data_IF_309216216442
#
_entry.id   IF_309216216442
#
_cell.length_a   1.000
_cell.length_b   1.000
_cell.length_c   1.000
_cell.angle_alpha   90.00
_cell.angle_beta   90.00
_cell.angle_gamma   90.00
#
_symmetry.space_group_name_H-M   'P 1'
#
loop_
_entity.id
_entity.type
_entity.pdbx_description
1 polymer ?
#
# COMPACT_ATOMS: atom_id res chain seq x y z
N UNK A 1 6.04 9.05 7.13
CA UNK A 1 6.55 9.60 5.63
C UNK A 1 5.43 10.48 5.81
N UNK A 2 4.99 10.74 4.22
CA UNK A 2 4.16 11.41 3.62
C UNK A 2 2.79 10.14 3.54
N UNK A 3 3.56 8.97 3.01
CA UNK A 3 2.08 7.77 2.83
C UNK A 3 1.56 7.50 3.73
N UNK A 4 2.19 7.33 4.89
CA UNK A 4 1.88 7.16 5.96
C UNK A 4 0.92 8.06 6.96
N UNK A 5 0.73 9.01 6.22
CA UNK A 5 -0.14 10.45 6.60
C UNK A 5 -1.23 10.83 6.13
N UNK A 6 -0.64 10.73 4.93
CA UNK A 6 -2.18 10.19 3.90
C UNK A 6 -2.53 9.12 3.88
N UNK A 7 -2.27 7.74 4.36
CA UNK A 7 -3.28 6.72 4.68
C UNK A 7 -3.71 7.01 5.97
N UNK A 8 -3.02 7.61 6.79
CA UNK A 8 -3.63 7.93 8.12
C UNK A 8 -5.02 8.65 7.56
N UNK A 9 -5.00 10.21 7.14
CA UNK A 9 -6.42 10.64 6.70
C UNK A 9 -7.03 9.78 6.41
N UNK A 10 -6.99 9.14 5.00
CA UNK A 10 -7.87 8.66 4.09
C UNK A 10 -8.51 7.56 5.37
N UNK A 11 -7.69 6.85 6.25
CA UNK A 11 -8.53 5.64 7.26
C UNK A 11 -9.63 6.43 8.20
N UNK A 12 -9.15 7.58 8.07
CA UNK A 12 -10.16 8.63 9.55
C UNK A 12 -11.52 8.62 8.25
N UNK A 13 -10.94 9.53 7.27
CA UNK A 13 -12.48 9.82 6.20
C UNK A 13 -13.31 8.73 6.02
N UNK A 14 -12.39 7.26 5.86
CA UNK A 14 -13.47 6.13 5.82
C UNK A 14 -14.08 5.91 7.32
N UNK A 15 -13.93 6.60 8.09
CA UNK A 15 -14.37 6.07 9.49
C UNK A 15 -14.04 5.08 10.61
N UNK A 16 -12.34 4.68 9.92
CA UNK A 16 -11.34 3.83 10.74
C UNK A 16 -11.05 4.50 11.76
N UNK A 17 -9.87 3.93 12.90
CA UNK A 17 -9.55 4.62 14.29
C UNK A 17 -7.85 4.26 14.05
N UNK A 18 -7.38 4.72 13.53
CA UNK A 18 -5.78 4.93 13.80
C UNK A 18 -5.39 5.40 14.88
N UNK A 19 -4.44 4.02 15.17
CA UNK A 19 -4.14 4.49 17.01
C UNK A 19 -2.36 4.17 17.13
N UNK A 20 -2.01 4.19 15.93
CA UNK A 20 -0.61 4.33 15.99
C UNK A 20 0.13 5.05 14.64
N UNK A 21 1.18 5.56 15.12
CA UNK A 21 2.33 6.63 13.75
C UNK A 21 3.46 6.34 14.58
N UNK A 22 4.50 6.22 13.92
CA UNK A 22 5.88 5.92 13.50
C UNK A 22 6.65 6.43 13.00
N UNK A 23 8.10 7.09 13.58
CA UNK A 23 9.05 7.54 12.16
C UNK A 23 10.65 6.63 13.13
N UNK A 24 11.95 7.23 12.29
CA UNK A 24 12.70 5.88 12.72
C UNK A 24 13.34 6.38 13.93
N UNK A 25 12.90 7.01 15.04
CA UNK A 25 12.80 7.29 16.51
C UNK A 25 12.06 6.27 17.45
N UNK A 26 10.73 5.83 16.80
CA UNK A 26 9.97 5.31 17.93
C UNK A 26 8.56 5.34 16.91
N UNK A 27 7.64 5.22 17.93
CA UNK A 27 6.39 5.23 17.61
C UNK A 27 5.05 5.65 18.99
N UNK A 28 4.42 6.05 18.01
CA UNK A 28 3.10 6.68 19.84
C UNK A 28 2.03 5.48 19.65
N UNK A 29 1.47 5.28 20.36
CA UNK A 29 0.42 4.78 21.18
C UNK A 29 -1.22 5.58 21.39
N UNK A 30 -1.86 5.51 20.58
CA UNK A 30 -3.31 6.58 21.16
C UNK A 30 -4.60 5.78 20.76
N UNK A 31 -4.24 5.36 21.95
CA UNK A 31 -5.37 4.31 22.42
C UNK A 31 -6.72 5.42 21.95
N UNK A 32 -6.81 6.03 22.25
CA UNK A 32 -8.50 7.05 22.14
C UNK A 32 -8.27 7.43 20.28
N UNK A 33 -7.68 7.04 19.56
CA UNK A 33 -7.70 7.41 18.34
C UNK A 33 -6.91 8.45 17.83
N UNK A 34 -6.35 8.85 16.47
CA UNK A 34 -6.17 9.72 15.80
C UNK A 34 -7.21 10.14 15.01
N UNK A 35 -7.40 11.52 15.97
CA UNK A 35 -8.22 12.53 14.94
C UNK A 35 -7.67 13.33 13.50
N UNK A 36 -8.80 13.98 12.76
CA UNK A 36 -8.05 14.86 11.68
C UNK A 36 -7.47 15.98 12.42
N UNK A 37 -7.72 16.50 13.37
CA UNK A 37 -6.82 17.64 14.40
C UNK A 37 -5.89 17.02 14.65
N UNK A 38 -5.02 16.32 15.05
CA UNK A 38 -4.38 15.24 15.97
C UNK A 38 -3.10 15.17 14.40
N UNK A 39 -3.98 14.55 13.03
CA UNK A 39 -2.98 14.28 11.76
C UNK A 39 -2.45 15.55 11.32
N UNK A 40 -3.36 16.82 11.13
CA UNK A 40 -3.14 18.09 11.02
C UNK A 40 -1.56 18.03 11.76
N UNK A 41 -1.91 18.40 12.88
CA UNK A 41 -0.69 18.54 13.64
C UNK A 41 0.78 17.84 13.27
N UNK A 42 0.36 16.52 12.97
CA UNK A 42 1.37 15.52 12.68
C UNK A 42 2.12 16.09 11.23
N UNK A 43 0.98 16.88 10.42
CA UNK A 43 1.73 17.16 9.01
C UNK A 43 2.36 18.86 9.07
N UNK A 44 1.93 19.38 10.21
CA UNK A 44 2.68 20.42 10.50
C UNK A 44 4.13 20.48 11.49
N UNK A 45 3.95 19.36 12.11
CA UNK A 45 4.86 18.73 12.60
C UNK A 45 6.23 18.42 11.64
N UNK A 46 5.71 17.55 10.71
CA UNK A 46 6.86 16.98 9.89
C UNK A 46 7.13 17.97 8.49
N UNK A 47 6.26 18.89 8.14
CA UNK A 47 6.39 19.95 7.38
C UNK A 47 7.29 21.05 7.25
N UNK A 48 7.11 21.65 8.56
CA UNK A 48 7.47 22.86 9.23
C UNK A 48 8.81 23.04 9.80
N UNK A 49 8.11 21.95 10.88
CA UNK A 49 9.58 22.21 12.41
C UNK A 49 10.60 20.65 11.82
N UNK A 50 10.54 19.55 11.13
CA UNK A 50 11.17 18.50 10.50
C UNK A 50 11.21 17.68 11.64
N UNK A 51 10.20 17.46 12.94
CA UNK A 51 10.28 17.35 14.05
C UNK A 51 10.53 15.69 14.57
N UNK A 52 10.01 15.09 15.34
CA UNK A 52 10.01 13.43 15.72
C UNK A 52 9.09 13.74 15.93
N UNK A 53 8.44 12.27 16.06
CA UNK A 53 6.83 11.59 16.21
C UNK A 53 6.76 12.17 18.15
N UNK A 54 7.80 12.18 18.61
CA UNK A 54 8.01 12.17 20.26
C UNK A 54 6.94 13.40 20.66
N UNK A 55 7.05 14.80 19.67
CA UNK A 55 6.59 15.66 19.96
C UNK A 55 4.51 15.28 19.96
N UNK A 56 4.08 14.82 19.24
CA UNK A 56 2.41 14.12 19.45
C UNK A 56 2.80 13.94 20.73
N UNK A 57 3.17 12.97 20.98
CA UNK A 57 3.41 12.43 22.59
C UNK A 57 2.92 13.40 24.02
N UNK A 58 4.08 14.33 23.77
CA UNK A 58 4.14 15.69 24.64
C UNK A 58 2.90 16.29 24.70
N UNK A 59 2.71 16.78 23.76
CA UNK A 59 1.13 17.23 23.16
C UNK A 59 0.13 17.02 23.76
N UNK A 60 -0.20 15.24 23.04
CA UNK A 60 -1.44 14.79 23.20
C UNK A 60 -1.44 13.91 24.63
N UNK A 61 -0.13 13.72 25.37
CA UNK A 61 -0.02 13.37 26.48
C UNK A 61 -0.25 11.63 26.30
N UNK A 62 -0.07 11.06 25.10
CA UNK A 62 0.01 9.20 25.03
C UNK A 62 1.55 9.11 24.85
N UNK A 63 1.03 7.97 25.28
CA UNK A 63 2.57 7.05 25.28
C UNK A 63 3.24 7.05 24.31
N UNK A 64 4.41 6.70 24.11
CA UNK A 64 5.78 6.89 23.25
C UNK A 64 6.93 6.23 23.52
N UNK A 65 6.97 5.07 22.95
CA UNK A 65 7.56 4.16 22.71
C UNK A 65 9.06 4.17 22.14
N UNK A 66 10.22 4.61 22.43
CA UNK A 66 11.71 4.80 21.41
C UNK A 66 12.36 3.45 21.25
N UNK A 67 12.55 3.73 19.92
CA UNK A 67 13.53 2.55 19.41
C UNK A 67 12.87 1.65 19.00
N UNK A 68 11.73 1.04 18.68
CA UNK A 68 10.38 -0.14 18.52
C UNK A 68 9.43 0.47 17.62
N UNK A 69 8.85 -0.15 16.96
CA UNK A 69 8.32 -0.34 15.79
C UNK A 69 6.34 -0.74 16.71
N UNK A 70 5.13 -0.22 15.39
CA UNK A 70 4.07 -0.63 16.11
C UNK A 70 3.67 -1.55 16.14
N UNK A 71 4.30 -2.66 15.66
CA UNK A 71 3.88 -4.29 15.13
C UNK A 71 3.32 -4.95 16.39
N UNK A 72 3.43 -4.13 18.09
CA UNK A 72 2.73 -5.25 19.07
C UNK A 72 1.95 -4.46 19.43
N UNK A 73 1.39 -3.29 19.11
CA UNK A 73 -0.09 -2.84 19.47
C UNK A 73 -1.32 -3.87 18.87
N UNK A 74 -2.21 -4.23 19.21
CA UNK A 74 -3.51 -4.99 19.01
C UNK A 74 -3.83 -3.97 17.78
N UNK A 75 -4.17 -4.88 16.82
CA UNK A 75 -4.50 -3.55 15.49
C UNK A 75 -5.34 -4.65 14.79
N UNK A 76 -6.62 -4.23 14.31
CA UNK A 76 -7.50 -5.01 13.05
C UNK A 76 -6.71 -5.15 11.76
N UNK A 77 -6.42 -3.56 11.23
CA UNK A 77 -5.46 -3.55 10.16
C UNK A 77 -3.95 -3.11 10.25
N UNK A 78 -2.98 -3.38 9.59
CA UNK A 78 -1.62 -2.88 9.82
C UNK A 78 -1.11 -2.12 8.43
N UNK A 79 -0.60 -1.25 8.55
CA UNK A 79 -0.63 -0.30 7.05
C UNK A 79 1.35 -0.20 7.21
N UNK A 80 2.29 -0.93 6.82
CA UNK A 80 3.61 -0.65 6.40
C UNK A 80 3.45 0.38 5.87
N UNK A 81 4.31 1.38 5.79
CA UNK A 81 4.23 2.47 4.76
C UNK A 81 5.71 3.12 5.13
N UNK A 82 6.84 2.62 5.46
CA UNK A 82 8.42 3.31 5.67
C UNK A 82 9.06 2.73 4.60
N UNK A 83 9.67 2.00 5.00
CA UNK A 83 10.98 1.01 4.24
C UNK A 83 10.42 -0.07 4.27
N UNK A 84 11.76 -0.29 2.97
CA UNK A 84 11.77 -1.99 2.68
C UNK A 84 12.25 -2.41 3.78
N UNK A 85 11.38 -4.02 3.63
CA UNK A 85 11.95 -5.11 4.80
C UNK A 85 11.45 -4.38 6.50
N UNK A 86 10.72 -3.21 6.66
CA UNK A 86 10.79 -3.04 7.87
C UNK A 86 9.96 -3.81 8.99
N UNK A 87 9.07 -4.78 8.48
CA UNK A 87 8.53 -6.16 9.25
C UNK A 87 8.52 -6.98 8.49
N UNK A 88 9.23 -7.64 9.76
CA UNK A 88 10.23 -9.14 9.75
C UNK A 88 9.36 -10.09 10.09
N UNK A 89 9.73 -11.51 10.66
CA UNK A 89 8.83 -12.73 10.70
C UNK A 89 8.21 -12.70 12.15
N UNK A 90 9.27 -12.36 13.18
CA UNK A 90 8.44 -11.90 14.77
C UNK A 90 7.13 -10.40 14.63
N UNK A 91 7.53 -9.53 14.01
CA UNK A 91 6.44 -8.45 13.84
C UNK A 91 5.50 -9.22 13.43
N UNK A 92 5.11 -9.83 12.03
CA UNK A 92 4.28 -10.55 11.21
C UNK A 92 3.44 -11.29 12.58
N UNK A 93 4.40 -12.23 12.92
CA UNK A 93 3.82 -13.12 14.50
C UNK A 93 2.99 -12.22 15.39
N UNK A 94 3.46 -12.03 16.07
CA UNK A 94 2.72 -10.42 16.94
C UNK A 94 1.82 -9.79 16.15
N UNK A 95 1.60 -9.05 14.97
CA UNK A 95 0.23 -8.95 14.58
C UNK A 95 -0.43 -10.20 14.42
N UNK A 96 -0.32 -10.92 13.66
CA UNK A 96 -1.37 -12.22 14.19
C UNK A 96 -1.82 -12.69 15.23
N UNK A 97 -0.73 -12.97 16.06
CA UNK A 97 -1.45 -13.21 17.26
C UNK A 97 -2.36 -12.48 18.06
N UNK A 98 -1.76 -10.97 17.60
CA UNK A 98 -3.32 -10.14 18.19
C UNK A 98 -4.02 -9.55 17.66
N UNK A 99 -4.64 -10.22 16.46
CA UNK A 99 -5.46 -10.68 15.60
C UNK A 99 -5.78 -9.63 14.82
N UNK A 100 -4.61 -9.24 13.89
CA UNK A 100 -4.75 -8.43 12.91
C UNK A 100 -5.22 -9.24 11.68
N UNK A 101 -6.12 -8.83 11.02
CA UNK A 101 -6.52 -9.72 9.51
C UNK A 101 -6.32 -9.49 8.16
N UNK A 102 -6.17 -8.21 8.67
CA UNK A 102 -5.25 -6.91 7.43
C UNK A 102 -4.32 -6.23 7.32
N UNK A 103 -3.08 -6.85 5.87
CA UNK A 103 -2.10 -6.45 6.13
C UNK A 103 -2.01 -5.81 4.78
N UNK A 104 -1.70 -4.16 4.57
CA UNK A 104 -1.78 -3.40 2.81
C UNK A 104 -0.60 -2.83 3.27
N UNK A 105 0.07 -2.79 2.52
CA UNK A 105 1.46 -2.26 2.18
C UNK A 105 1.25 -0.87 1.12
N UNK A 106 1.51 -0.06 2.53
CA UNK A 106 2.00 1.37 1.56
C UNK A 106 3.25 1.64 0.61
N UNK A 107 4.18 1.30 1.80
CA UNK A 107 5.83 1.34 1.37
C UNK A 107 5.85 -0.06 -0.38
N UNK A 108 6.75 0.09 -0.48
CA UNK A 108 7.82 -0.63 -1.27
C UNK A 108 8.13 -1.76 -0.30
N UNK A 109 7.46 -3.29 -0.67
CA UNK A 109 8.76 -4.50 -0.34
C UNK A 109 8.54 -3.59 1.22
N UNK A 110 7.72 -3.67 2.35
CA UNK A 110 8.32 -3.42 3.32
C UNK A 110 8.21 -4.51 4.44
N UNK A 111 7.23 -5.38 3.78
CA UNK A 111 7.14 -7.16 4.76
C UNK A 111 8.71 -7.85 3.84
N UNK A 112 9.61 -8.41 5.22
CA UNK A 112 10.37 -9.64 4.85
C UNK A 112 9.37 -10.83 3.90
N UNK A 113 10.26 -11.57 3.18
CA UNK A 113 9.77 -13.11 2.50
C UNK A 113 9.34 -14.04 3.48
N UNK A 114 10.00 -13.94 4.70
CA UNK A 114 8.82 -14.51 5.62
C UNK A 114 8.08 -14.33 6.41
N UNK A 115 8.05 -13.22 6.80
CA UNK A 115 6.63 -12.12 6.76
C UNK A 115 5.32 -12.47 5.79
N UNK A 116 5.90 -12.38 5.11
CA UNK A 116 4.82 -12.61 3.74
C UNK A 116 4.51 -14.06 3.69
N UNK A 117 5.30 -15.18 3.64
CA UNK A 117 4.64 -16.44 3.48
C UNK A 117 3.95 -16.87 5.22
N UNK A 118 4.32 -16.00 5.86
CA UNK A 118 3.67 -16.15 7.63
C UNK A 118 2.10 -15.92 7.04
N UNK A 119 1.94 -14.80 6.74
CA UNK A 119 0.52 -13.95 6.90
C UNK A 119 -0.29 -14.96 5.26
N UNK A 120 0.46 -15.26 4.39
CA UNK A 120 -0.40 -16.21 3.35
C UNK A 120 -1.00 -17.33 4.03
N UNK A 121 -0.27 -17.72 4.83
CA UNK A 121 -0.34 -19.30 5.60
C UNK A 121 -1.28 -19.58 7.03
N UNK A 122 -1.47 -17.84 7.32
CA UNK A 122 -2.54 -17.67 8.44
C UNK A 122 -3.49 -17.16 7.66
N UNK A 123 -3.88 -17.48 6.76
CA UNK A 123 -4.91 -16.38 5.52
C UNK A 123 -5.10 -14.78 6.13
N UNK A 124 -3.98 -14.55 6.68
CA UNK A 124 -4.26 -12.73 6.52
C UNK A 124 -4.71 -12.25 4.96
N UNK A 125 -5.26 -11.21 5.11
CA UNK A 125 -5.95 -10.75 3.74
C UNK A 125 -4.64 -9.68 3.13
N UNK A 126 -3.66 -10.49 3.11
CA UNK A 126 -2.51 -9.83 2.73
C UNK A 126 -2.45 -8.90 1.35
N UNK A 127 -2.13 -7.31 1.40
CA UNK A 127 -1.80 -6.82 -0.01
C UNK A 127 -0.96 -6.40 -0.23
N UNK A 128 -0.23 -6.88 -1.00
CA UNK A 128 1.42 -6.74 -1.44
C UNK A 128 1.43 -5.51 -2.21
N UNK A 129 2.84 -4.71 -1.86
CA UNK A 129 3.17 -3.49 -2.31
C UNK A 129 2.72 -3.18 -3.56
N UNK A 130 3.05 -3.70 -4.80
CA UNK A 130 2.58 -3.85 -5.87
C UNK A 130 1.55 -3.47 -6.44
N UNK A 131 0.60 -3.72 -5.96
CA UNK A 131 -0.86 -3.93 -6.06
C UNK A 131 -1.40 -2.43 -5.19
N UNK A 132 -1.23 -2.66 -3.85
CA UNK A 132 -1.95 -1.87 -2.36
C UNK A 132 -1.42 -0.47 -3.05
N UNK A 133 -0.22 0.01 -3.05
CA UNK A 133 0.48 1.03 -3.37
C UNK A 133 0.76 1.48 -4.77
N UNK A 134 0.12 1.05 -5.87
CA UNK A 134 -0.17 1.33 -6.92
C UNK A 134 -0.87 2.40 -7.33
N UNK A 135 -1.82 3.22 -7.06
CA UNK A 135 -2.07 4.53 -6.78
C UNK A 135 -1.19 5.56 -6.95
N UNK A 136 -0.02 5.59 -6.74
CA UNK A 136 1.24 6.61 -6.55
C UNK A 136 1.60 6.57 -8.13
N UNK A 137 1.70 5.47 -8.49
CA UNK A 137 2.60 5.52 -10.21
C UNK A 137 1.40 5.86 -11.11
N UNK A 138 -0.05 5.42 -10.71
CA UNK A 138 -1.17 5.94 -11.44
C UNK A 138 -1.49 7.16 -11.46
N UNK A 139 -1.55 7.67 -10.30
CA UNK A 139 -1.45 9.36 -10.81
C UNK A 139 -0.24 9.66 -11.56
N UNK A 140 0.99 9.27 -11.19
CA UNK A 140 2.19 10.21 -12.05
C UNK A 140 1.94 9.69 -13.27
N UNK A 141 0.97 8.36 -14.07
CA UNK A 141 0.68 8.00 -14.99
C UNK A 141 -0.53 9.41 -15.64
N UNK A 142 -1.25 9.83 -15.23
CA UNK A 142 -2.46 10.66 -15.42
C UNK A 142 -1.55 12.28 -15.41
N UNK A 143 -0.88 12.22 -14.36
CA UNK A 143 -0.08 13.87 -14.83
C UNK A 143 0.49 13.75 -16.32
N UNK A 144 1.11 12.88 -16.45
CA UNK A 144 2.41 12.85 -17.66
C UNK A 144 1.44 12.72 -18.99
N UNK A 145 0.03 12.19 -18.88
CA UNK A 145 -1.00 12.43 -19.61
C UNK A 145 -1.71 13.80 -20.02
N UNK A 146 -2.16 14.54 -18.83
CA UNK A 146 -2.35 16.14 -18.69
C UNK A 146 -0.95 16.81 -19.18
N UNK A 147 0.39 16.23 -19.04
CA UNK A 147 1.12 17.47 -19.42
C UNK A 147 1.10 17.32 -21.06
N UNK A 148 1.37 16.03 -21.62
CA UNK A 148 1.13 15.89 -22.94
C UNK A 148 0.07 16.58 -23.72
N UNK A 149 -1.27 16.15 -22.96
CA UNK A 149 -2.21 17.03 -24.10
C UNK A 149 -2.42 18.78 -23.41
N UNK A 150 -1.90 18.71 -22.63
CA UNK A 150 -1.72 20.66 -22.19
C UNK A 150 -3.31 21.11 -21.39
N UNK A 151 -3.85 20.02 -20.95
CA UNK A 151 -5.46 19.97 -20.48
C UNK A 151 -4.99 19.30 -19.13
N UNK A 152 -5.56 20.43 -17.78
CA UNK A 152 -5.81 20.38 -16.73
C UNK A 152 -6.70 19.30 -16.04
N UNK A 153 -6.71 18.15 -14.98
CA UNK A 153 -7.92 17.57 -14.79
C UNK A 153 -8.16 18.45 -13.25
N UNK A 154 -9.53 18.00 -13.23
CA UNK A 154 -9.81 18.94 -12.20
C UNK A 154 -9.56 17.73 -10.81
N UNK A 155 -9.45 17.82 -9.31
CA UNK A 155 -9.25 16.93 -8.02
C UNK A 155 -10.26 15.99 -8.89
N UNK A 156 -11.24 16.05 -8.55
CA UNK A 156 -12.41 15.26 -8.13
C UNK A 156 -11.89 13.92 -9.54
N UNK A 157 -11.99 14.67 -10.87
CA UNK A 157 -11.78 13.85 -12.03
C UNK A 157 -10.52 13.11 -12.16
N UNK A 158 -9.61 13.51 -11.04
CA UNK A 158 -8.01 12.99 -10.92
C UNK A 158 -8.73 11.92 -9.74
N UNK A 159 -9.38 12.19 -8.58
CA UNK A 159 -9.73 10.89 -7.61
C UNK A 159 -10.99 9.93 -8.24
N UNK A 160 -11.51 10.33 -8.97
CA UNK A 160 -12.33 9.34 -9.93
C UNK A 160 -12.06 8.07 -10.60
N UNK A 161 -10.62 8.67 -11.21
CA UNK A 161 -9.59 7.82 -12.31
C UNK A 161 -8.91 7.37 -11.25
N UNK A 162 -8.09 7.71 -10.05
CA UNK A 162 -7.61 6.83 -9.52
C UNK A 162 -8.19 6.04 -8.67
N UNK A 163 -9.46 6.13 -8.06
CA UNK A 163 -10.67 4.53 -7.50
C UNK A 163 -11.08 4.00 -8.13
N UNK A 164 -11.37 4.10 -9.97
CA UNK A 164 -11.06 3.11 -11.07
C UNK A 164 -10.36 2.46 -10.97
N UNK A 165 -9.14 3.02 -11.28
CA UNK A 165 -7.79 2.06 -11.36
C UNK A 165 -7.66 1.36 -10.26
N UNK A 166 -7.78 1.88 -8.92
CA UNK A 166 -7.45 0.85 -7.48
C UNK A 166 -8.81 -0.27 -7.48
N UNK A 167 -9.76 -0.23 -8.04
CA UNK A 167 -10.94 -0.65 -8.26
C UNK A 167 -10.69 -1.69 -8.75
N UNK A 168 -10.24 -1.70 -9.98
CA UNK A 168 -10.04 -2.66 -11.28
C UNK A 168 -8.55 -3.47 -10.72
N UNK A 169 -7.58 -2.42 -10.04
CA UNK A 169 -6.67 -3.39 -9.90
C UNK A 169 -7.16 -4.97 -8.39
N UNK A 170 -8.20 -4.31 -7.46
CA UNK A 170 -8.31 -4.81 -6.55
C UNK A 170 -9.35 -5.99 -7.08
N UNK A 171 -10.16 -5.88 -8.11
CA UNK A 171 -11.04 -6.93 -8.99
C UNK A 171 -9.85 -8.16 -9.45
N UNK A 172 -8.73 -7.76 -10.27
CA UNK A 172 -7.95 -8.49 -10.72
C UNK A 172 -7.22 -9.60 -10.12
N UNK A 173 -6.84 -8.71 -9.17
CA UNK A 173 -6.30 -9.66 -7.52
C UNK A 173 -7.08 -10.53 -7.18
N UNK A 174 -8.24 -10.22 -6.73
CA UNK A 174 -9.38 -11.44 -6.52
C UNK A 174 -9.59 -11.95 -7.01
N UNK A 175 -9.88 -11.86 -8.57
CA UNK A 175 -10.20 -12.82 -9.92
C UNK A 175 -9.08 -14.01 -10.05
N UNK A 176 -7.68 -13.73 -9.72
CA UNK A 176 -6.43 -14.51 -10.11
C UNK A 176 -5.72 -15.24 -8.62
N UNK A 177 -6.32 -14.71 -7.76
CA UNK A 177 -5.94 -14.91 -6.35
C UNK A 177 -6.99 -15.65 -5.37
N UNK A 178 -8.61 -15.85 -5.94
CA UNK A 178 -9.17 -16.81 -5.24
C UNK A 178 -8.84 -18.51 -5.17
N UNK A 179 -8.32 -18.51 -4.23
CA UNK A 179 -8.65 -20.35 -3.45
C UNK A 179 -9.69 -20.68 -2.47
N UNK A 180 -10.52 -21.06 -3.08
CA UNK A 180 -11.87 -21.48 -2.06
C UNK A 180 -12.29 -20.32 -1.23
N UNK A 181 -11.98 -20.68 -0.03
CA UNK A 181 -12.47 -19.87 0.99
C UNK A 181 -11.66 -18.26 1.54
N UNK A 182 -10.14 -18.45 0.67
CA UNK A 182 -9.39 -17.35 0.89
C UNK A 182 -8.35 -16.49 -0.45
N UNK A 183 -8.46 -15.15 -0.22
CA UNK A 183 -7.80 -14.77 -1.48
C UNK A 183 -6.16 -14.09 -1.20
N UNK A 184 -5.35 -15.18 -1.96
CA UNK A 184 -4.12 -15.19 -2.14
C UNK A 184 -3.60 -13.94 -3.14
N UNK A 185 -3.63 -12.69 -2.58
CA UNK A 185 -3.36 -11.12 -3.42
C UNK A 185 -2.09 -10.90 -3.95
N UNK A 186 -0.63 -11.53 -3.50
CA UNK A 186 -0.12 -11.72 -4.09
C UNK A 186 -0.08 -12.63 -5.12
N UNK A 187 -0.31 -13.96 -5.48
CA UNK A 187 -0.83 -14.64 -6.59
C UNK A 187 -1.81 -14.22 -7.36
N UNK A 188 -2.75 -13.17 -6.87
CA UNK A 188 -3.61 -12.51 -7.87
C UNK A 188 -3.02 -11.26 -8.49
N UNK A 189 -1.94 -10.84 -7.82
CA UNK A 189 -1.32 -9.25 -8.55
C UNK A 189 0.04 -9.97 -9.72
N UNK A 190 0.40 -11.03 -9.56
CA UNK A 190 1.32 -11.76 -10.19
C UNK A 190 0.69 -12.30 -11.46
N UNK A 191 -0.20 -13.20 -11.33
CA UNK A 191 -0.63 -13.84 -12.45
C UNK A 191 -1.86 -12.83 -12.88
N UNK A 192 -2.81 -11.63 -12.59
CA UNK A 192 -2.95 -10.99 -13.74
C UNK A 192 -2.24 -9.72 -13.98
N UNK A 193 -0.81 -9.78 -13.40
CA UNK A 193 0.00 -8.85 -14.28
C UNK A 193 0.58 -9.38 -15.39
N UNK A 194 1.20 -10.62 -15.27
CA UNK A 194 1.52 -11.87 -16.47
C UNK A 194 0.73 -11.84 -17.48
N UNK A 195 -0.79 -12.12 -16.75
CA UNK A 195 -1.73 -12.33 -18.25
C UNK A 195 -1.54 -11.42 -18.95
N UNK A 196 -1.57 -9.48 -18.29
CA UNK A 196 -1.62 -8.98 -18.91
C UNK A 196 -0.66 -7.98 -19.78
N UNK A 197 0.47 -8.69 -19.34
CA UNK A 197 1.95 -8.54 -20.49
C UNK A 197 2.11 -10.06 -21.40
N UNK A 198 1.65 -10.84 -21.11
CA UNK A 198 1.62 -12.16 -22.11
C UNK A 198 0.73 -11.61 -23.36
N UNK A 199 -0.50 -11.26 -22.95
CA UNK A 199 -1.38 -10.99 -23.85
C UNK A 199 -1.12 -10.13 -24.69
N UNK A 200 -0.18 -8.84 -24.46
CA UNK A 200 -0.02 -7.89 -25.52
C UNK A 200 1.59 -8.19 -26.63
N UNK A 201 2.22 -8.98 -25.46
CA UNK A 201 3.85 -9.61 -25.99
C UNK A 201 3.09 -10.57 -27.35
N UNK A 202 2.21 -11.73 -26.74
CA UNK A 202 2.00 -12.74 -28.07
C UNK A 202 1.37 -11.69 -29.26
N UNK A 203 0.88 -11.10 -29.32
CA UNK A 203 -0.12 -10.48 -30.36
C UNK A 203 0.54 -9.35 -31.02
N UNK A 204 2.15 -9.35 -30.22
CA UNK A 204 3.19 -8.24 -31.18
C UNK A 204 4.19 -8.98 -31.54
N UNK A 205 4.43 -10.80 -30.90
CA UNK A 205 5.23 -11.93 -31.41
C UNK A 205 4.65 -12.57 -32.61
N UNK A 206 3.38 -12.31 -32.63
CA UNK A 206 2.85 -13.15 -33.79
C UNK A 206 3.09 -12.28 -35.05
N UNK A 207 2.45 -10.82 -34.81
CA UNK A 207 2.75 -10.01 -36.00
C UNK A 207 4.65 -9.89 -36.77
N UNK A 208 5.38 -10.58 -35.84
CA UNK A 208 6.83 -10.02 -36.35
C UNK A 208 6.83 -11.20 -36.89
N UNK A 209 6.51 -12.87 -36.37
CA UNK A 209 6.88 -14.11 -36.95
C UNK A 209 6.33 -13.92 -38.28
N UNK A 210 4.80 -13.54 -38.59
CA UNK A 210 4.18 -13.60 -39.65
C UNK A 210 5.14 -12.54 -40.71
N UNK A 211 5.69 -11.40 -40.53
CA UNK A 211 6.49 -10.91 -41.47
C UNK A 211 7.52 -11.73 -41.61
N UNK A 212 8.47 -12.39 -40.79
CA UNK A 212 9.53 -13.12 -40.57
C UNK A 212 9.51 -14.11 -41.76
N UNK A 213 8.14 -14.64 -41.61
CA UNK A 213 7.52 -16.29 -42.59
C UNK A 213 7.48 -15.98 -43.98
N UNK A 214 7.17 -14.49 -44.24
CA UNK A 214 7.30 -13.69 -45.56
C UNK A 214 8.43 -13.64 -46.45
N UNK A 215 8.90 -12.99 -45.63
CA UNK A 215 10.64 -12.47 -46.23
C UNK A 215 11.25 -14.19 -46.19
N UNK A 216 11.11 -14.86 -45.59
CA UNK A 216 11.76 -16.30 -45.96
C UNK A 216 11.56 -16.79 -47.00
N UNK A 217 10.13 -16.42 -47.40
CA UNK A 217 9.70 -17.15 -48.87
C UNK A 217 9.52 -16.27 -50.45
N UNK A 218 10.56 -15.49 -50.41
CA UNK A 218 11.20 -14.91 -51.42
C UNK A 218 12.61 -15.04 -51.35
#
# INVERSE_FOLDING_TARGET
GNVAQFACEKLIELGAKPVTLSDSSGFIHDPDGITQEKIEYVKKLKSVRSARISEYAKKFNVEYVEGKRPWSIKCDIALPCATENELNLEDAKQLTDNGCYVVAEGANMPSTTNAVHHFINQKILYGPGKAANAGGVAISGIEMSQNSTRIPLSRDKVDGLLKEIMQRIHTTCVKYGKKDDFINYVDGANIGGFVRVAAVSYTHLRAHETRGNLVCRL
#
